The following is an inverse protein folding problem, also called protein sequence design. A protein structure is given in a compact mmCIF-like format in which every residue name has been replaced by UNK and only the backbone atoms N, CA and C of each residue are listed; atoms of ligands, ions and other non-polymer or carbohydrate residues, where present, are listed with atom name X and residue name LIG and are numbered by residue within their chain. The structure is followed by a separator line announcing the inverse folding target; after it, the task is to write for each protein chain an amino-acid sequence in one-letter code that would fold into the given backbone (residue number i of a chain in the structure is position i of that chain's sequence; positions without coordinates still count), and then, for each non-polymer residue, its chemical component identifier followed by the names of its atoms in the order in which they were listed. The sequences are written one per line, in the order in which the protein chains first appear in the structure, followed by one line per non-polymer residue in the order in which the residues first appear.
data_IF_735482660019
#
_entry.id   IF_735482660019
#
_cell.length_a   1.000
_cell.length_b   1.000
_cell.length_c   1.000
_cell.angle_alpha   90.00
_cell.angle_beta   90.00
_cell.angle_gamma   90.00
#
_symmetry.space_group_name_H-M   'P 1'
#
loop_
_entity.id
_entity.type
_entity.pdbx_description
1 polymer ?
#
# COMPACT_ATOMS: atom_id res chain seq x y z
N UNK A 1 -20.47 -19.68 9.34
CA UNK A 1 -22.20 -20.15 9.46
C UNK A 1 -22.71 -20.15 7.86
N UNK A 2 -23.97 -20.00 7.77
CA UNK A 2 -24.40 -19.78 6.11
C UNK A 2 -24.88 -18.22 6.21
N UNK A 3 -24.10 -17.22 5.38
CA UNK A 3 -23.95 -15.92 5.15
C UNK A 3 -25.89 -15.50 5.20
N UNK A 4 -26.35 -14.89 6.19
CA UNK A 4 -27.79 -13.90 5.90
C UNK A 4 -28.05 -13.50 4.49
N UNK A 5 -28.54 -13.79 3.69
CA UNK A 5 -28.79 -12.92 2.24
C UNK A 5 -29.38 -11.71 2.76
N UNK A 6 -29.06 -10.28 1.90
CA UNK A 6 -28.97 -8.75 1.81
C UNK A 6 -30.90 -8.86 2.24
N UNK A 7 -31.73 -9.51 1.85
CA UNK A 7 -32.93 -8.79 2.18
C UNK A 7 -33.86 -9.62 3.33
N UNK A 8 -33.14 -10.63 3.51
CA UNK A 8 -33.48 -11.20 5.15
C UNK A 8 -32.92 -10.46 5.91
N UNK A 9 -31.60 -9.79 5.51
CA UNK A 9 -30.60 -8.79 6.33
C UNK A 9 -31.22 -7.65 6.78
N UNK A 10 -31.97 -7.12 5.91
CA UNK A 10 -32.26 -5.25 5.89
C UNK A 10 -34.21 -5.82 6.51
N UNK A 11 -35.27 -7.04 6.56
CA UNK A 11 -35.75 -7.34 7.50
C UNK A 11 -35.68 -7.28 8.74
N UNK A 12 -34.67 -8.04 8.89
CA UNK A 12 -33.93 -8.01 10.40
C UNK A 12 -33.47 -6.83 11.31
N UNK A 13 -32.71 -5.98 10.24
CA UNK A 13 -32.42 -5.21 11.16
C UNK A 13 -33.53 -3.68 11.03
N UNK A 14 -34.46 -3.95 9.77
CA UNK A 14 -35.58 -3.00 9.36
C UNK A 14 -34.81 -1.69 8.88
N UNK A 15 -35.78 -0.33 8.76
CA UNK A 15 -35.48 1.03 7.64
C UNK A 15 -33.81 1.28 7.69
N UNK A 16 -33.22 1.58 7.11
CA UNK A 16 -31.93 2.69 7.46
C UNK A 16 -32.47 3.57 7.17
N UNK A 17 -31.72 4.72 7.80
CA UNK A 17 -31.58 6.26 8.17
C UNK A 17 -30.76 6.53 8.93
N UNK A 18 -30.68 8.00 8.65
CA UNK A 18 -29.65 8.63 9.73
C UNK A 18 -29.53 9.19 10.65
N UNK A 19 -30.79 7.77 11.65
CA UNK A 19 -30.55 8.41 13.00
C UNK A 19 -29.32 7.84 13.33
N UNK A 20 -29.06 8.86 14.83
CA UNK A 20 -27.81 8.76 15.52
C UNK A 20 -28.27 7.58 16.73
N UNK A 21 -28.94 7.20 17.03
CA UNK A 21 -29.50 6.43 18.35
C UNK A 21 -28.77 5.45 18.14
N UNK A 22 -28.46 4.82 19.53
CA UNK A 22 -27.54 3.74 19.65
C UNK A 22 -28.85 2.22 19.14
N UNK A 23 -27.89 1.63 18.68
CA UNK A 23 -28.78 0.38 18.41
C UNK A 23 -29.42 0.60 16.80
N UNK A 24 -29.57 1.86 16.10
CA UNK A 24 -30.60 2.05 14.78
C UNK A 24 -30.40 0.90 13.88
N UNK A 25 -31.10 0.81 13.38
CA UNK A 25 -31.09 0.40 11.98
C UNK A 25 -29.66 0.06 11.30
N UNK A 26 -29.54 1.15 10.84
CA UNK A 26 -27.78 1.67 9.77
C UNK A 26 -27.06 1.31 11.10
N UNK A 27 -26.74 1.20 12.35
CA UNK A 27 -25.64 0.65 12.99
C UNK A 27 -25.92 -0.70 13.06
N UNK A 28 -27.20 -1.43 13.64
CA UNK A 28 -27.30 -3.06 13.41
C UNK A 28 -26.36 -3.45 11.83
N UNK A 29 -26.90 -3.12 10.85
CA UNK A 29 -26.14 -3.01 9.39
C UNK A 29 -24.77 -3.32 9.19
N UNK A 30 -24.51 -1.76 9.62
CA UNK A 30 -22.74 -1.69 9.71
C UNK A 30 -21.92 -2.72 10.62
N UNK A 31 -22.70 -3.21 11.55
CA UNK A 31 -22.32 -3.71 12.83
C UNK A 31 -22.36 -5.27 12.11
N UNK A 32 -23.16 -6.15 11.47
CA UNK A 32 -23.60 -7.23 10.83
C UNK A 32 -22.11 -7.30 9.48
N UNK A 33 -22.44 -6.21 8.53
CA UNK A 33 -21.15 -6.06 7.69
C UNK A 33 -19.78 -6.78 8.21
N UNK A 34 -19.59 -5.60 9.06
CA UNK A 34 -17.95 -5.82 9.92
C UNK A 34 -17.74 -7.23 10.52
N UNK A 35 -18.87 -7.86 10.67
CA UNK A 35 -18.41 -9.05 11.69
C UNK A 35 -18.67 -10.42 10.71
N UNK A 36 -18.96 -10.38 9.50
CA UNK A 36 -20.22 -11.28 8.74
C UNK A 36 -19.29 -10.88 7.27
N UNK A 37 -18.83 -10.02 6.62
CA UNK A 37 -19.32 -9.60 5.27
C UNK A 37 -18.24 -9.41 5.05
N UNK A 38 -16.81 -10.35 5.22
CA UNK A 38 -15.65 -10.19 5.13
C UNK A 38 -14.64 -10.32 3.95
N UNK A 39 -15.43 -11.34 3.24
CA UNK A 39 -14.48 -11.77 1.33
C UNK A 39 -15.32 -11.16 0.42
N UNK A 40 -14.53 -11.33 -0.21
CA UNK A 40 -14.61 -10.41 -1.58
C UNK A 40 -16.24 -10.88 -2.06
N UNK A 41 -16.13 -12.50 -1.99
CA UNK A 41 -17.50 -13.19 -2.41
C UNK A 41 -18.66 -12.55 -2.06
N UNK A 42 -18.85 -12.42 -0.67
CA UNK A 42 -19.67 -12.18 0.14
C UNK A 42 -20.09 -10.39 -0.07
N UNK A 43 -19.62 -9.72 -0.29
CA UNK A 43 -19.43 -8.39 -0.39
C UNK A 43 -20.29 -8.05 -1.95
N UNK A 44 -19.50 -9.22 -2.87
CA UNK A 44 -19.95 -9.22 -4.06
C UNK A 44 -21.42 -9.25 -4.35
N UNK A 45 -22.24 -10.76 -3.19
CA UNK A 45 -23.60 -10.91 -3.62
C UNK A 45 -24.39 -10.14 -3.28
N UNK A 46 -23.60 -9.28 -2.01
CA UNK A 46 -24.68 -8.24 -1.27
C UNK A 46 -24.86 -7.16 -2.26
N UNK A 47 -24.19 -6.89 -2.81
CA UNK A 47 -24.07 -5.26 -3.73
C UNK A 47 -24.32 -5.40 -5.15
N UNK A 48 -24.58 -7.29 -5.61
CA UNK A 48 -25.38 -7.09 -6.84
C UNK A 48 -26.62 -7.80 -6.42
N UNK A 49 -26.92 -8.16 -5.18
CA UNK A 49 -28.70 -8.01 -4.71
C UNK A 49 -29.25 -6.52 -4.61
N UNK A 50 -28.07 -5.50 -4.00
CA UNK A 50 -28.55 -4.16 -3.73
C UNK A 50 -28.65 -3.40 -5.24
N UNK A 51 -28.13 -3.89 -6.10
CA UNK A 51 -27.74 -3.24 -7.54
C UNK A 51 -29.23 -3.70 -8.38
N UNK A 52 -29.42 -4.84 -8.10
CA UNK A 52 -30.64 -5.94 -8.73
C UNK A 52 -32.23 -4.94 -7.84
N UNK A 53 -31.99 -4.42 -7.03
CA UNK A 53 -33.85 -4.70 -6.83
C UNK A 53 -33.69 -2.72 -6.67
N UNK A 54 -34.85 -2.78 -6.66
CA UNK A 54 -35.27 -1.13 -7.10
C UNK A 54 -35.95 -0.51 -5.14
N UNK A 55 -35.07 0.61 -4.71
CA UNK A 55 -35.81 0.92 -3.93
C UNK A 55 -35.14 1.26 -3.32
N UNK A 56 -35.61 3.12 -2.51
CA UNK A 56 -34.70 3.73 -1.63
C UNK A 56 -33.58 2.78 -0.54
N UNK A 57 -34.49 2.06 0.38
CA UNK A 57 -33.21 1.29 1.01
C UNK A 57 -32.12 0.43 0.48
N UNK A 58 -32.27 -0.57 -0.99
CA UNK A 58 -31.44 -1.03 -1.66
C UNK A 58 -30.35 0.00 -1.74
N UNK A 59 -30.56 1.40 -2.37
CA UNK A 59 -29.16 2.55 -2.08
C UNK A 59 -28.76 2.94 -1.10
N UNK A 60 -29.47 3.00 0.02
CA UNK A 60 -28.96 3.02 1.43
C UNK A 60 -27.80 1.65 1.94
N UNK A 61 -28.66 0.54 1.56
CA UNK A 61 -27.58 -0.49 1.30
C UNK A 61 -26.69 -0.84 0.49
N UNK A 62 -26.77 0.05 -0.99
CA UNK A 62 -25.49 -0.14 -1.44
C UNK A 62 -24.00 0.99 -1.01
N UNK A 63 -24.83 2.32 -0.54
CA UNK A 63 -24.03 3.50 0.24
C UNK A 63 -23.06 2.53 1.01
N UNK A 64 -23.75 2.69 1.60
CA UNK A 64 -22.76 1.19 3.47
C UNK A 64 -22.43 0.20 2.94
N UNK A 65 -22.73 -0.29 1.73
CA UNK A 65 -22.17 -2.10 1.49
C UNK A 65 -19.99 -1.21 0.96
N UNK A 66 -20.51 -0.19 -0.11
CA UNK A 66 -19.41 0.64 -0.99
C UNK A 66 -18.83 0.98 0.44
N UNK A 67 -18.77 1.79 1.37
CA UNK A 67 -17.96 2.06 2.24
C UNK A 67 -17.76 1.37 3.22
N UNK A 68 -18.12 -0.26 3.60
CA UNK A 68 -17.55 -1.31 3.73
C UNK A 68 -16.51 -2.13 3.01
N UNK A 69 -16.57 -1.98 2.14
CA UNK A 69 -15.51 -2.32 1.57
C UNK A 69 -14.51 -1.42 1.17
N UNK A 70 -14.54 -0.23 1.39
CA UNK A 70 -13.41 0.63 1.50
C UNK A 70 -12.68 0.45 3.22
N UNK A 71 -13.67 -0.12 3.86
CA UNK A 71 -12.93 -0.77 5.53
C UNK A 71 -12.42 -1.79 4.87
N UNK A 72 -12.75 -2.77 4.09
CA UNK A 72 -12.10 -4.04 3.74
C UNK A 72 -10.74 -4.15 3.26
N UNK A 73 -10.59 -3.02 1.89
CA UNK A 73 -9.28 -2.12 1.52
C UNK A 73 -8.48 -1.15 2.03
N UNK A 74 -8.77 -1.50 3.73
CA UNK A 74 -7.55 -0.55 4.82
C UNK A 74 -7.80 0.54 5.07
N UNK A 75 -9.03 1.58 4.62
CA UNK A 75 -9.14 2.86 5.07
C UNK A 75 -9.92 3.06 6.17
N UNK A 76 -9.81 4.04 6.51
CA UNK A 76 -10.45 4.11 7.89
C UNK A 76 -11.90 4.51 7.59
N UNK A 77 -12.92 4.42 7.66
CA UNK A 77 -14.42 4.89 7.12
C UNK A 77 -15.00 5.73 7.97
N UNK A 78 -15.18 7.13 7.27
CA UNK A 78 -16.94 7.64 7.97
C UNK A 78 -17.91 7.58 6.90
N UNK A 79 -18.99 6.90 7.77
CA UNK A 79 -20.04 6.74 6.50
C UNK A 79 -20.98 7.87 6.77
N UNK A 80 -21.71 8.23 5.67
CA UNK A 80 -21.75 9.71 4.79
C UNK A 80 -23.07 9.39 5.86
N UNK A 81 -24.24 10.63 5.14
CA UNK A 81 -25.69 10.29 5.28
C UNK A 81 -26.32 9.93 4.36
N UNK A 82 -27.54 9.51 4.02
CA UNK A 82 -28.32 8.65 3.42
C UNK A 82 -29.40 10.01 2.71
N UNK A 83 -29.71 11.12 3.62
CA UNK A 83 -30.01 11.95 2.55
C UNK A 83 -29.72 13.23 3.32
N UNK A 84 -29.51 14.43 1.92
CA UNK A 84 -28.81 15.70 1.78
C UNK A 84 -29.83 16.70 2.83
N UNK A 85 -28.80 17.35 4.27
CA UNK A 85 -29.22 18.22 4.60
C UNK A 85 -28.93 19.69 4.72
N UNK A 86 -29.95 20.73 4.54
CA UNK A 86 -29.50 21.85 4.21
C UNK A 86 -27.99 22.57 5.20
N UNK A 87 -26.88 22.71 4.78
CA UNK A 87 -25.62 22.91 5.50
C UNK A 87 -24.84 22.05 6.07
N UNK A 88 -25.08 21.13 5.61
CA UNK A 88 -24.17 19.79 5.97
C UNK A 88 -23.59 19.63 4.40
N UNK A 89 -22.59 18.51 4.89
CA UNK A 89 -21.77 18.04 3.54
C UNK A 89 -22.47 17.12 3.04
N UNK A 90 -22.71 16.28 1.87
CA UNK A 90 -23.57 15.53 1.40
C UNK A 90 -23.39 13.99 1.10
N UNK A 91 -21.45 13.95 1.34
CA UNK A 91 -21.04 12.83 0.70
C UNK A 91 -21.34 11.50 1.35
N UNK A 92 -21.11 10.40 0.60
CA UNK A 92 -21.66 9.38 0.81
C UNK A 92 -21.14 8.71 1.59
N UNK A 93 -19.77 8.49 1.91
CA UNK A 93 -18.69 8.26 1.97
C UNK A 93 -17.36 9.22 2.62
N UNK A 94 -16.56 9.03 3.33
CA UNK A 94 -14.73 9.73 3.74
C UNK A 94 -14.02 8.78 4.21
N UNK A 95 -13.29 8.16 3.50
CA UNK A 95 -12.06 7.19 3.77
C UNK A 95 -10.86 8.05 3.70
N UNK A 96 -10.16 7.51 4.73
CA UNK A 96 -9.14 8.01 5.26
C UNK A 96 -7.98 6.94 5.38
N UNK A 97 -6.79 7.16 4.64
CA UNK A 97 -5.47 6.58 4.57
C UNK A 97 -4.90 6.80 5.85
N UNK A 98 -4.50 5.67 6.92
CA UNK A 98 -3.81 6.11 7.96
C UNK A 98 -2.18 6.07 7.98
N UNK A 99 -1.69 5.72 6.50
CA UNK A 99 0.01 6.13 6.29
C UNK A 99 0.40 7.50 5.97
N UNK A 100 -0.36 8.14 5.06
CA UNK A 100 0.26 9.32 4.27
C UNK A 100 -0.82 10.75 4.46
N UNK A 101 -1.72 10.36 5.15
CA UNK A 101 -2.90 11.65 5.03
C UNK A 101 -3.67 11.93 4.13
N UNK A 102 -4.25 10.84 2.98
CA UNK A 102 -4.69 11.50 1.85
C UNK A 102 -6.14 10.80 2.30
N UNK A 103 -7.39 11.59 1.98
CA UNK A 103 -8.50 11.22 2.26
C UNK A 103 -9.40 11.27 0.52
N UNK A 104 -10.39 10.49 0.47
CA UNK A 104 -11.26 10.18 0.06
C UNK A 104 -12.48 10.31 -0.18
N UNK A 105 -13.14 11.54 -0.90
CA UNK A 105 -14.38 11.88 -0.61
C UNK A 105 -15.78 11.14 -1.73
N UNK A 106 -16.32 9.92 -1.24
CA UNK A 106 -16.90 8.93 -2.06
C UNK A 106 -18.42 9.64 -2.36
N UNK A 107 -18.61 9.03 -3.74
CA UNK A 107 -20.01 9.58 -4.20
C UNK A 107 -20.12 7.91 -4.67
N UNK A 108 -21.90 7.42 -4.35
CA UNK A 108 -22.38 6.14 -4.99
C UNK A 108 -23.33 6.69 -5.96
N UNK A 109 -23.32 5.83 -7.31
CA UNK A 109 -24.38 5.67 -7.85
C UNK A 109 -24.92 4.21 -8.53
N UNK A 110 -26.08 4.02 -8.62
CA UNK A 110 -26.37 2.44 -8.99
C UNK A 110 -26.12 2.75 -10.60
N UNK A 111 -26.22 3.68 -11.20
CA UNK A 111 -26.13 3.73 -12.67
C UNK A 111 -25.60 5.16 -13.12
N UNK A 112 -24.98 5.42 -14.08
CA UNK A 112 -23.80 6.35 -14.52
C UNK A 112 -25.07 7.40 -15.36
N UNK A 113 -26.02 6.87 -16.22
CA UNK A 113 -27.24 7.23 -17.05
C UNK A 113 -28.00 8.42 -16.58
N UNK A 114 -27.67 8.65 -15.07
CA UNK A 114 -27.51 10.07 -15.08
C UNK A 114 -26.87 11.16 -14.91
N UNK A 115 -27.56 12.75 -14.94
CA UNK A 115 -26.07 13.91 -15.01
C UNK A 115 -25.80 14.13 -13.84
N UNK A 116 -24.31 13.43 -13.48
CA UNK A 116 -24.14 13.63 -12.13
C UNK A 116 -22.79 14.63 -12.14
N UNK A 117 -23.25 15.98 -11.76
CA UNK A 117 -22.04 17.07 -11.98
C UNK A 117 -20.61 16.83 -11.19
N UNK A 118 -19.14 16.95 -11.67
CA UNK A 118 -18.05 16.95 -11.46
C UNK A 118 -18.01 18.26 -9.90
N UNK A 119 -19.17 18.72 -9.84
CA UNK A 119 -19.19 20.38 -8.66
C UNK A 119 -19.58 19.30 -7.50
N UNK A 120 -20.91 18.67 -7.57
CA UNK A 120 -20.83 17.90 -6.05
C UNK A 120 -19.56 17.65 -5.45
N UNK A 121 -19.06 16.57 -6.12
CA UNK A 121 -17.87 15.98 -5.00
C UNK A 121 -16.52 17.02 -4.52
N UNK A 122 -16.84 17.53 -5.59
CA UNK A 122 -15.96 19.38 -5.02
C UNK A 122 -16.53 20.18 -4.65
N UNK A 123 -17.85 20.35 -4.67
CA UNK A 123 -18.27 21.38 -3.64
C UNK A 123 -18.20 21.02 -1.87
N UNK A 124 -18.47 19.30 -2.04
CA UNK A 124 -18.00 18.83 -0.93
C UNK A 124 -16.92 18.46 0.15
N UNK A 125 -15.41 18.29 -0.65
CA UNK A 125 -14.36 18.36 -0.49
C UNK A 125 -14.19 20.07 -0.25
N UNK A 126 -14.51 21.09 -0.81
CA UNK A 126 -14.32 22.47 -0.57
C UNK A 126 -15.11 22.64 1.12
N UNK A 127 -16.33 21.88 1.29
CA UNK A 127 -16.91 22.24 2.42
C UNK A 127 -15.96 21.51 3.58
N UNK A 128 -15.77 20.39 3.19
CA UNK A 128 -14.78 19.69 4.40
C UNK A 128 -13.57 20.08 4.60
N UNK A 129 -12.98 21.09 3.61
CA UNK A 129 -11.77 21.70 4.32
C UNK A 129 -12.07 22.89 5.02
N UNK A 130 -13.38 23.75 4.72
CA UNK A 130 -13.81 25.11 5.54
C UNK A 130 -13.99 24.54 6.33
N UNK A 131 -14.51 23.08 6.65
CA UNK A 131 -14.90 22.63 8.29
C UNK A 131 -13.74 22.15 9.26
N UNK A 132 -12.30 22.31 8.79
CA UNK A 132 -10.97 21.89 9.01
C UNK A 132 -11.21 20.36 9.31
N UNK A 133 -12.27 19.99 8.32
CA UNK A 133 -11.90 18.32 8.43
C UNK A 133 -10.90 17.45 7.80
N UNK A 134 -10.47 17.82 6.73
CA UNK A 134 -9.47 17.85 5.78
C UNK A 134 -8.42 18.69 5.65
N UNK A 135 -7.10 18.37 6.64
CA UNK A 135 -5.77 19.40 6.84
C UNK A 135 -5.28 19.33 5.97
N UNK A 136 -5.46 18.70 5.04
CA UNK A 136 -4.81 18.68 3.31
C UNK A 136 -5.22 18.79 2.33
N UNK A 137 -5.79 19.74 1.61
CA UNK A 137 -6.32 19.61 0.29
C UNK A 137 -5.80 19.50 -0.70
N UNK A 138 -4.48 19.35 -1.11
CA UNK A 138 -3.59 18.74 -2.14
C UNK A 138 -3.83 16.92 -1.88
N UNK A 139 -4.11 16.76 -0.39
CA UNK A 139 -3.93 15.08 -0.46
C UNK A 139 -5.71 14.50 -0.49
N UNK A 140 -6.67 15.10 -1.16
CA UNK A 140 -7.67 15.08 -1.17
C UNK A 140 -8.46 14.63 -2.86
N UNK A 141 -8.24 12.90 -2.27
CA UNK A 141 -9.48 13.05 -3.56
C UNK A 141 -11.09 13.05 -3.85
N UNK A 142 -12.18 12.71 -4.89
CA UNK A 142 -12.77 12.72 -5.08
C UNK A 142 -13.09 11.30 -5.98
N UNK A 143 -14.05 10.29 -5.48
CA UNK A 143 -14.22 9.46 -5.90
C UNK A 143 -15.60 8.80 -6.13
N UNK A 144 -15.96 8.90 -7.87
CA UNK A 144 -17.48 8.70 -7.95
C UNK A 144 -17.71 6.95 -8.38
N UNK A 145 -18.06 5.95 -7.90
CA UNK A 145 -18.36 4.53 -7.73
C UNK A 145 -19.40 4.75 -8.41
N UNK A 146 -19.89 3.91 -9.42
CA UNK A 146 -20.82 3.23 -10.12
C UNK A 146 -21.13 1.53 -10.17
N UNK A 147 -22.51 1.55 -9.65
CA UNK A 147 -22.73 -0.30 -10.08
C UNK A 147 -22.42 -0.32 -11.38
N UNK A 148 -23.33 0.21 -12.44
CA UNK A 148 -22.77 0.18 -13.90
C UNK A 148 -22.58 1.06 -14.45
N UNK A 149 -21.70 0.96 -15.50
CA UNK A 149 -21.19 1.81 -16.29
C UNK A 149 -22.54 1.33 -17.46
N UNK A 150 -22.89 2.57 -18.44
CA UNK A 150 -23.60 2.20 -19.53
C UNK A 150 -22.64 2.80 -20.89
N UNK A 151 -22.22 1.77 -21.48
CA UNK A 151 -20.96 1.62 -22.54
C UNK A 151 -21.17 2.57 -23.34
N UNK A 152 -22.65 3.08 -23.63
CA UNK A 152 -22.68 4.17 -24.46
C UNK A 152 -22.32 5.75 -24.13
N UNK A 153 -22.35 5.91 -22.68
CA UNK A 153 -22.28 7.31 -21.97
C UNK A 153 -21.03 7.55 -21.26
N UNK A 154 -19.83 7.82 -21.60
CA UNK A 154 -18.84 8.02 -20.76
C UNK A 154 -19.29 9.35 -20.07
N UNK A 155 -20.26 10.23 -19.56
CA UNK A 155 -20.38 11.45 -19.59
C UNK A 155 -20.13 12.02 -18.52
N UNK A 156 -19.53 11.45 -17.31
CA UNK A 156 -18.25 11.80 -16.36
C UNK A 156 -16.98 11.60 -16.50
N UNK A 157 -16.68 10.77 -17.14
CA UNK A 157 -15.49 10.60 -17.76
C UNK A 157 -15.01 11.89 -18.76
N UNK A 158 -15.81 12.17 -19.29
CA UNK A 158 -15.89 13.53 -20.21
C UNK A 158 -15.73 14.61 -19.83
N UNK A 159 -16.50 14.91 -18.77
CA UNK A 159 -17.21 16.19 -17.88
C UNK A 159 -15.56 15.81 -17.27
N UNK A 160 -15.32 15.13 -16.50
CA UNK A 160 -13.67 15.48 -15.42
C UNK A 160 -12.21 15.72 -16.54
N UNK A 161 -12.14 15.14 -18.05
CA UNK A 161 -11.17 15.72 -18.54
C UNK A 161 -11.72 17.12 -19.29
N UNK A 162 -12.76 17.66 -19.70
CA UNK A 162 -12.63 18.81 -20.24
C UNK A 162 -12.87 19.86 -19.07
N UNK A 163 -13.23 19.72 -17.96
CA UNK A 163 -13.10 20.33 -16.76
C UNK A 163 -11.96 20.48 -16.10
N UNK A 164 -10.52 19.80 -16.73
CA UNK A 164 -9.60 19.64 -16.30
C UNK A 164 -9.13 19.21 -14.64
N UNK A 165 -10.02 18.50 -14.19
CA UNK A 165 -10.30 17.46 -12.96
C UNK A 165 -9.91 16.18 -12.74
N UNK A 166 -8.54 15.84 -13.34
CA UNK A 166 -8.03 14.68 -13.68
C UNK A 166 -7.08 14.29 -12.36
N UNK A 167 -6.91 15.02 -11.64
CA UNK A 167 -6.16 15.22 -10.48
C UNK A 167 -6.85 15.25 -9.47
N UNK A 168 -8.20 15.44 -8.93
CA UNK A 168 -9.08 15.38 -8.00
C UNK A 168 -9.95 14.74 -8.20
N UNK A 169 -10.95 14.65 -9.52
CA UNK A 169 -11.76 13.48 -9.73
C UNK A 169 -11.41 11.89 -10.40
N UNK A 170 -11.70 10.80 -9.76
CA UNK A 170 -11.82 9.70 -10.63
C UNK A 170 -13.37 9.06 -10.49
N UNK A 171 -13.04 8.07 -11.83
CA UNK A 171 -14.51 6.84 -11.26
C UNK A 171 -13.65 5.46 -11.61
N UNK A 172 -14.80 5.04 -10.60
CA UNK A 172 -14.69 3.62 -10.98
C UNK A 172 -15.88 2.90 -10.76
N UNK A 173 -15.91 1.89 -10.86
CA UNK A 173 -17.02 0.58 -11.17
C UNK A 173 -16.66 -0.10 -9.74
N UNK A 174 -18.61 -0.18 -9.40
CA UNK A 174 -18.36 -1.53 -8.77
C UNK A 174 -17.54 -3.02 -8.82
N UNK A 175 -17.62 -3.34 -9.69
CA UNK A 175 -16.59 -4.52 -10.12
C UNK A 175 -15.51 -4.82 -9.74
N UNK A 176 -14.83 -3.47 -10.48
CA UNK A 176 -13.22 -3.51 -10.22
C UNK A 176 -12.76 -2.85 -8.88
N UNK A 177 -13.94 -2.48 -7.79
CA UNK A 177 -13.29 -2.34 -6.79
C UNK A 177 -13.35 -3.18 -5.80
N UNK A 178 -14.54 -4.07 -6.09
CA UNK A 178 -15.12 -5.88 -5.52
C UNK A 178 -13.28 -6.76 -6.31
N UNK A 179 -12.66 -6.72 -7.08
CA UNK A 179 -11.45 -7.19 -8.22
C UNK A 179 -10.48 -6.27 -7.07
N UNK A 180 -10.23 -5.50 -6.96
CA UNK A 180 -9.27 -4.97 -6.47
C UNK A 180 -9.42 -5.47 -4.55
N UNK A 181 -10.51 -5.58 -4.47
CA UNK A 181 -10.60 -6.38 -2.71
C UNK A 181 -10.28 -7.96 -2.88
N UNK A 182 -10.56 -8.52 -4.14
CA UNK A 182 -10.28 -9.98 -4.37
C UNK A 182 -9.14 -10.17 -4.52
N UNK A 183 -8.12 -8.79 -5.02
CA UNK A 183 -6.54 -8.65 -5.22
C UNK A 183 -5.45 -8.85 -3.63
N UNK A 184 -6.41 -7.53 -2.99
CA UNK A 184 -5.85 -7.68 -1.68
C UNK A 184 -5.66 -9.13 -0.82
N UNK A 185 -7.13 -9.61 -0.77
CA UNK A 185 -7.26 -10.97 -0.02
C UNK A 185 -6.49 -12.26 -1.08
N UNK A 186 -6.09 -12.27 -2.06
CA UNK A 186 -5.58 -13.53 -2.86
C UNK A 186 -4.53 -13.02 -3.08
N UNK A 187 -3.56 -11.96 -3.11
CA UNK A 187 -2.69 -12.17 -3.07
C UNK A 187 -1.75 -11.52 -2.27
N UNK A 188 -2.17 -10.26 -1.63
CA UNK A 188 -1.69 -9.77 -0.44
C UNK A 188 -0.97 -8.78 -0.78
N UNK A 189 -2.19 -7.55 -1.61
CA UNK A 189 -1.48 -6.36 -1.57
C UNK A 189 -1.89 -5.20 -0.40
N UNK A 190 -0.83 -4.70 -0.31
CA UNK A 190 -1.08 -3.81 0.45
C UNK A 190 -1.82 -2.49 0.40
N UNK A 191 -2.56 -1.79 1.83
CA UNK A 191 -3.01 -0.48 2.03
C UNK A 191 -2.43 0.56 0.77
N UNK A 192 -1.07 0.64 0.96
CA UNK A 192 -0.25 1.90 0.10
C UNK A 192 -0.46 1.48 -1.70
N UNK A 193 -0.23 0.53 -1.83
CA UNK A 193 -0.80 -0.35 -2.89
C UNK A 193 -2.03 -0.25 -3.63
N UNK A 194 -3.06 -0.46 -2.47
CA UNK A 194 -4.35 0.01 -3.12
C UNK A 194 -5.10 1.72 -3.11
N UNK A 195 -4.32 1.56 -1.85
CA UNK A 195 -4.23 3.97 -2.46
C UNK A 195 -3.90 4.30 -3.38
N UNK A 196 -2.53 3.81 -4.25
CA UNK A 196 -2.14 3.79 -5.19
C UNK A 196 -2.61 4.07 -6.36
N UNK A 197 -3.36 3.13 -6.57
CA UNK A 197 -4.10 2.78 -7.83
C UNK A 197 -5.16 3.52 -7.77
N UNK A 198 -5.89 3.80 -6.79
CA UNK A 198 -6.74 4.91 -6.68
C UNK A 198 -6.71 5.94 -7.38
N UNK A 199 -5.49 6.27 -6.68
CA UNK A 199 -4.57 8.00 -6.94
C UNK A 199 -4.35 8.24 -8.71
N UNK A 200 -4.68 9.51 -8.61
CA UNK A 200 -4.23 10.21 -9.91
C UNK A 200 -2.67 9.65 -10.39
N UNK A 201 -2.38 8.90 -11.52
CA UNK A 201 -1.16 8.21 -12.15
C UNK A 201 -0.23 9.74 -11.88
N UNK A 202 1.16 9.03 -11.28
CA UNK A 202 1.87 10.20 -11.18
C UNK A 202 2.60 10.16 -12.47
N UNK A 203 3.41 11.23 -12.97
CA UNK A 203 4.17 11.54 -14.17
C UNK A 203 5.02 10.33 -14.64
N UNK A 204 5.37 10.09 -13.53
CA UNK A 204 6.78 8.61 -13.46
C UNK A 204 5.35 7.74 -13.39
N UNK A 205 6.29 6.72 -14.54
CA UNK A 205 5.35 5.06 -14.39
C UNK A 205 5.99 4.44 -13.64
N UNK A 206 6.79 4.33 -12.97
CA UNK A 206 7.77 3.30 -11.95
C UNK A 206 6.94 2.59 -10.89
N UNK A 207 6.06 3.98 -10.51
CA UNK A 207 5.16 3.08 -9.29
C UNK A 207 4.39 2.13 -10.07
N UNK A 208 3.46 2.22 -11.20
CA UNK A 208 2.61 1.40 -11.79
C UNK A 208 3.23 0.35 -12.26
N UNK A 209 4.50 0.66 -12.37
CA UNK A 209 5.32 -1.07 -12.93
C UNK A 209 5.66 -1.55 -12.05
N UNK A 210 6.02 -1.29 -10.56
CA UNK A 210 6.33 -1.83 -9.66
C UNK A 210 4.87 -2.73 -8.86
N UNK A 211 4.14 -1.63 -9.08
CA UNK A 211 2.78 -2.24 -8.97
C UNK A 211 2.52 -3.49 -9.32
N UNK A 212 2.18 -3.25 -10.84
CA UNK A 212 1.95 -4.76 -11.72
C UNK A 212 3.03 -5.98 -11.66
N UNK A 213 3.69 -5.96 -10.96
CA UNK A 213 5.46 -6.64 -10.45
C UNK A 213 5.40 -7.38 -9.32
N UNK A 214 4.52 -6.72 -8.53
CA UNK A 214 3.82 -7.33 -7.18
C UNK A 214 2.93 -7.81 -7.23
N UNK A 215 2.08 -7.57 -7.83
CA UNK A 215 1.29 -8.70 -8.21
C UNK A 215 1.81 -10.06 -8.85
N UNK A 216 2.04 -9.93 -9.64
CA UNK A 216 2.78 -10.71 -10.38
C UNK A 216 3.69 -12.28 -9.68
N UNK A 217 4.38 -11.03 -9.29
CA UNK A 217 5.17 -12.06 -7.78
C UNK A 217 4.60 -12.96 -7.40
N UNK A 218 3.61 -12.15 -6.17
CA UNK A 218 2.92 -13.05 -5.36
C UNK A 218 1.96 -13.79 -6.19
N UNK A 219 1.39 -13.97 -7.43
CA UNK A 219 1.17 -15.22 -8.46
C UNK A 219 1.66 -16.38 -8.25
N UNK A 220 3.43 -15.70 -8.74
CA UNK A 220 4.33 -17.20 -8.82
C UNK A 220 5.14 -18.12 -7.38
N UNK A 221 4.67 -16.92 -6.18
CA UNK A 221 5.20 -17.43 -5.18
C UNK A 221 4.29 -18.60 -4.72
N UNK A 222 3.10 -18.34 -5.06
CA UNK A 222 1.86 -19.19 -4.33
C UNK A 222 1.67 -20.75 -5.43
N UNK A 223 2.33 -20.67 -6.85
CA UNK A 223 2.65 -22.23 -7.52
C UNK A 223 3.00 -23.17 -7.21
N UNK A 224 4.44 -22.53 -5.99
CA UNK A 224 5.26 -23.41 -5.91
C UNK A 224 4.95 -24.43 -4.92
N UNK A 225 4.86 -25.88 -4.48
CA UNK A 225 4.53 -26.64 -4.09
C UNK A 225 5.21 -26.37 -2.65
N UNK A 226 4.14 -26.48 -1.81
CA UNK A 226 4.98 -26.77 -0.03
C UNK A 226 5.26 -27.80 0.10
N UNK A 227 6.40 -27.74 0.02
CA UNK A 227 7.54 -29.09 0.72
C UNK A 227 7.33 -29.27 2.51
N UNK A 228 6.62 -30.22 2.50
CA UNK A 228 5.76 -30.36 3.83
C UNK A 228 7.92 -30.60 4.45
N UNK A 229 7.66 -29.94 5.86
CA UNK A 229 8.65 -29.81 6.58
C UNK A 229 9.54 -31.02 7.29
N UNK A 230 10.48 -32.21 6.54
CA UNK A 230 11.40 -33.59 6.88
C UNK A 230 10.82 -32.89 8.54
N UNK A 231 10.70 -33.68 9.56
CA UNK A 231 10.97 -34.11 10.99
C UNK A 231 12.62 -34.21 11.40
N UNK A 232 12.88 -33.48 11.92
CA UNK A 232 14.31 -33.46 12.14
C UNK A 232 14.40 -33.14 13.48
N UNK A 233 14.28 -34.29 14.65
CA UNK A 233 14.92 -34.62 15.93
C UNK A 233 15.29 -32.48 16.47
N UNK A 234 14.56 -32.12 17.71
CA UNK A 234 15.30 -30.98 18.45
C UNK A 234 15.04 -31.29 20.12
N UNK A 235 15.55 -32.28 20.96
CA UNK A 235 15.30 -32.04 22.30
C UNK A 235 15.43 -30.63 22.95
N UNK A 236 14.81 -30.21 24.15
CA UNK A 236 14.26 -28.86 24.44
C UNK A 236 15.42 -28.59 25.21
N UNK A 237 15.83 -27.06 25.51
CA UNK A 237 16.09 -26.50 26.44
C UNK A 237 15.74 -25.10 26.56
N UNK A 238 15.16 -25.15 27.65
CA UNK A 238 14.65 -24.04 28.71
C UNK A 238 14.84 -22.38 28.63
N UNK A 239 13.68 -21.95 28.26
CA UNK A 239 12.85 -21.34 29.02
C UNK A 239 14.21 -19.70 30.03
N UNK A 240 14.43 -19.18 30.00
CA UNK A 240 14.74 -17.93 30.68
C UNK A 240 13.95 -16.50 30.59
N UNK A 241 13.01 -16.49 31.40
CA UNK A 241 12.02 -14.92 31.75
C UNK A 241 13.28 -14.02 31.57
N UNK A 242 13.47 -12.69 31.19
CA UNK A 242 13.25 -10.97 32.17
C UNK A 242 12.58 -10.38 31.40
N UNK A 243 11.53 -9.84 32.26
CA UNK A 243 10.69 -8.68 32.02
C UNK A 243 11.52 -7.40 31.95
N UNK A 244 11.00 -6.31 31.17
CA UNK A 244 10.73 -4.86 31.76
C UNK A 244 11.82 -3.82 31.30
N UNK A 245 12.06 -3.52 30.38
CA UNK A 245 11.59 -2.08 30.59
C UNK A 245 11.07 -0.88 29.54
N UNK A 246 10.30 -0.88 29.33
CA UNK A 246 9.34 0.77 28.86
C UNK A 246 10.18 1.98 28.80
N UNK A 247 10.73 2.20 27.51
CA UNK A 247 10.37 3.59 27.69
C UNK A 247 10.82 4.43 26.55
N UNK A 248 9.55 5.23 25.97
CA UNK A 248 9.80 5.92 24.50
C UNK A 248 10.64 7.11 24.62
N UNK A 249 11.27 7.47 23.33
CA UNK A 249 12.17 8.30 22.90
C UNK A 249 11.90 8.85 21.50
N UNK A 250 11.37 10.13 21.75
CA UNK A 250 10.59 10.69 20.20
C UNK A 250 11.77 10.48 18.96
N UNK A 251 11.22 10.49 17.95
CA UNK A 251 11.67 10.53 16.69
C UNK A 251 11.89 12.26 16.21
N UNK A 252 13.38 12.52 15.81
CA UNK A 252 13.60 13.49 15.23
C UNK A 252 13.52 13.38 14.12
N UNK A 253 13.03 14.33 13.25
CA UNK A 253 12.85 14.20 11.68
C UNK A 253 14.37 14.40 10.99
N UNK A 254 14.27 13.64 10.48
CA UNK A 254 15.70 13.16 9.55
C UNK A 254 15.30 13.77 8.48
N UNK A 255 16.58 14.77 7.99
CA UNK A 255 16.91 15.46 6.44
C UNK A 255 17.14 14.43 5.69
N UNK A 256 16.51 14.34 4.42
CA UNK A 256 17.14 13.11 3.44
C UNK A 256 18.59 13.64 2.65
N UNK A 257 19.39 13.06 2.93
CA UNK A 257 21.02 13.42 2.49
C UNK A 257 21.32 13.76 1.00
N UNK A 258 21.79 14.60 0.28
CA UNK A 258 22.09 14.72 -0.86
C UNK A 258 22.56 13.49 -1.75
N UNK A 259 22.32 13.44 -2.45
CA UNK A 259 22.52 11.70 -3.26
C UNK A 259 23.80 12.05 -4.51
N UNK A 260 25.21 11.46 -4.20
CA UNK A 260 26.74 12.12 -4.78
C UNK A 260 26.14 11.16 -6.27
N UNK A 261 26.97 12.11 -6.87
CA UNK A 261 26.65 11.38 -8.29
C UNK A 261 28.15 10.91 -8.33
N UNK A 262 28.83 9.82 -9.13
CA UNK A 262 29.92 9.72 -9.04
C UNK A 262 30.00 8.54 -10.79
N UNK A 263 29.10 9.37 -11.75
CA UNK A 263 29.23 8.60 -12.98
C UNK A 263 30.55 9.21 -13.52
N UNK A 264 31.30 8.56 -14.18
CA UNK A 264 32.70 8.35 -15.19
C UNK A 264 33.97 8.66 -13.63
N UNK A 265 33.59 8.71 -12.64
CA UNK A 265 34.59 8.83 -11.59
C UNK A 265 35.42 7.75 -11.11
N UNK A 266 36.91 7.82 -10.80
CA UNK A 266 37.89 6.92 -10.86
C UNK A 266 37.95 6.75 -9.32
N UNK A 267 37.32 5.54 -8.71
CA UNK A 267 37.53 5.27 -7.09
C UNK A 267 39.07 5.14 -6.68
N UNK A 268 39.71 5.62 -5.38
CA UNK A 268 40.72 5.81 -5.17
C UNK A 268 40.80 4.69 -3.53
N UNK A 269 39.99 4.87 -2.59
CA UNK A 269 39.78 4.22 -1.21
C UNK A 269 38.31 4.51 -0.96
N UNK A 270 37.88 3.36 -0.20
CA UNK A 270 36.98 3.42 0.48
C UNK A 270 37.52 3.79 1.82
N UNK A 271 36.44 4.16 2.74
CA UNK A 271 36.78 4.71 4.39
C UNK A 271 35.48 4.16 4.49
N UNK A 272 35.68 3.47 5.78
CA UNK A 272 34.57 3.19 7.12
C UNK A 272 34.59 3.24 8.58
N UNK A 273 34.47 4.42 8.86
CA UNK A 273 34.76 4.43 10.89
C UNK A 273 36.37 4.56 10.61
N UNK A 274 37.05 4.41 11.25
CA UNK A 274 39.20 4.25 11.25
C UNK A 274 39.34 3.09 10.20
N UNK A 275 38.65 2.67 9.62
CA UNK A 275 39.25 1.76 8.54
C UNK A 275 39.43 2.47 7.20
N UNK A 276 40.80 2.41 6.42
CA UNK A 276 40.62 2.65 5.00
C UNK A 276 41.36 1.86 4.02
N UNK A 277 41.05 1.72 2.99
CA UNK A 277 41.20 0.65 2.23
C UNK A 277 41.46 1.72 0.78
N UNK A 278 42.66 1.04 -0.05
CA UNK A 278 42.63 2.24 -1.35
C UNK A 278 42.38 0.59 -2.37
N UNK A 279 41.82 1.38 -3.09
CA UNK A 279 41.01 0.12 -4.26
C UNK A 279 41.17 0.93 -5.59
N UNK A 280 41.11 0.49 -6.70
CA UNK A 280 41.08 1.08 -7.82
C UNK A 280 40.26 0.94 -8.84
N UNK A 281 39.00 -0.22 -8.82
CA UNK A 281 37.74 -0.39 -9.06
C UNK A 281 36.65 -0.23 -8.12
N UNK A 282 35.20 -0.02 -8.73
CA UNK A 282 34.60 0.00 -7.71
C UNK A 282 34.02 -1.21 -6.95
N UNK A 283 34.23 -2.38 -8.00
CA UNK A 283 34.20 -4.03 -7.37
C UNK A 283 34.72 -4.02 -6.01
N UNK A 284 35.80 -3.39 -6.19
CA UNK A 284 36.27 -3.57 -5.26
C UNK A 284 36.09 -2.97 -3.97
N UNK A 285 36.13 -1.43 -4.03
CA UNK A 285 34.97 -0.98 -3.06
C UNK A 285 33.84 -1.70 -2.28
N UNK A 286 32.86 -2.21 -2.95
CA UNK A 286 31.87 -2.66 -2.72
C UNK A 286 31.91 -4.32 -1.91
N UNK A 287 33.23 -4.88 -2.26
CA UNK A 287 33.99 -5.68 -1.92
C UNK A 287 34.75 -5.66 0.27
N UNK A 288 35.23 -4.46 0.05
CA UNK A 288 35.68 -3.89 1.13
C UNK A 288 34.52 -3.28 2.32
N UNK A 289 33.72 -2.99 1.49
CA UNK A 289 32.62 -2.53 2.48
C UNK A 289 32.11 -3.81 2.75
N UNK A 290 31.45 -4.73 2.27
CA UNK A 290 31.10 -6.47 2.48
C UNK A 290 31.83 -6.21 3.92
N UNK A 291 33.51 -6.59 3.67
CA UNK A 291 34.67 -6.94 4.56
C UNK A 291 34.22 -6.01 6.01
N UNK A 292 34.22 -4.77 5.95
CA UNK A 292 33.96 -4.00 7.01
C UNK A 292 32.50 -4.44 7.86
N UNK A 293 31.84 -4.37 6.78
CA UNK A 293 30.18 -4.88 7.70
C UNK A 293 30.43 -6.71 8.44
N UNK A 294 30.86 -7.44 8.24
CA UNK A 294 31.38 -8.59 8.60
C UNK A 294 32.57 -8.88 9.67
N UNK A 295 33.27 -7.73 9.62
CA UNK A 295 34.20 -7.96 10.71
C UNK A 295 33.36 -7.17 11.98
N UNK A 296 32.46 -6.13 11.79
CA UNK A 296 31.85 -5.38 12.74
C UNK A 296 30.50 -6.59 13.19
N UNK A 297 29.60 -6.63 12.56
CA UNK A 297 28.46 -7.90 13.13
C UNK A 297 28.06 -8.63 11.90
N UNK A 298 28.94 -9.91 11.80
CA UNK A 298 28.85 -11.27 10.68
C UNK A 298 27.78 -11.46 10.67
N UNK A 299 26.90 -12.05 11.72
CA UNK A 299 25.55 -12.52 12.13
C UNK A 299 24.19 -11.36 11.78
N UNK A 300 24.54 -10.46 11.69
CA UNK A 300 23.86 -9.18 11.63
C UNK A 300 23.66 -8.88 10.08
N UNK A 301 25.08 -9.04 9.13
CA UNK A 301 25.19 -8.69 7.93
C UNK A 301 24.58 -9.89 7.21
N UNK A 302 24.86 -11.01 7.56
CA UNK A 302 24.05 -12.39 7.17
C UNK A 302 22.51 -12.36 6.73
N UNK A 303 21.96 -11.61 8.24
CA UNK A 303 20.49 -11.39 8.43
C UNK A 303 20.28 -10.57 7.11
N UNK A 304 21.05 -9.35 7.21
CA UNK A 304 20.23 -8.15 6.72
C UNK A 304 20.56 -8.06 5.21
N UNK A 305 21.51 -8.01 4.73
CA UNK A 305 22.47 -8.34 3.44
C UNK A 305 21.40 -9.23 2.40
N UNK A 306 21.05 -10.26 2.48
CA UNK A 306 19.74 -10.30 1.67
C UNK A 306 18.60 -9.65 1.17
N UNK A 307 18.35 -8.80 2.20
CA UNK A 307 17.41 -8.06 2.29
C UNK A 307 17.21 -7.39 1.02
N UNK A 308 18.13 -6.68 0.64
CA UNK A 308 19.44 -5.84 -0.27
C UNK A 308 18.82 -6.44 -1.65
N UNK A 309 17.21 -6.36 -2.72
CA UNK A 309 16.70 -6.62 -4.18
C UNK A 309 16.19 -5.88 -4.49
N UNK A 310 17.10 -5.63 -5.67
CA UNK A 310 16.75 -4.88 -6.95
C UNK A 310 15.44 -5.49 -7.55
N UNK A 311 15.23 -4.69 -8.58
CA UNK A 311 14.17 -4.65 -9.49
C UNK A 311 13.20 -5.83 -9.95
N UNK A 312 14.79 -7.21 -10.60
CA UNK A 312 14.17 -8.42 -11.18
C UNK A 312 15.21 -9.79 -10.09
N UNK A 313 16.44 -9.26 -9.87
CA UNK A 313 17.36 -9.97 -8.96
C UNK A 313 17.28 -9.33 -7.52
N UNK A 314 18.34 -10.33 -6.86
CA UNK A 314 18.54 -10.22 -5.37
C UNK A 314 20.10 -9.42 -5.71
N UNK A 315 20.76 -8.56 -5.33
CA UNK A 315 21.86 -7.70 -5.25
C UNK A 315 23.13 -8.69 -4.43
N UNK A 316 22.70 -9.13 -3.39
CA UNK A 316 23.03 -10.34 -2.43
C UNK A 316 22.18 -11.52 -2.03
N UNK A 317 22.96 -13.05 -2.19
CA UNK A 317 21.68 -14.06 -2.51
C UNK A 317 22.69 -15.34 -1.54
N UNK A 318 21.80 -16.31 -0.66
CA UNK A 318 22.75 -17.78 -0.49
C UNK A 318 22.73 -18.53 -2.33
N UNK A 319 21.76 -17.77 -3.19
CA UNK A 319 21.81 -18.48 -4.38
C UNK A 319 22.21 -18.02 -5.16
N UNK A 320 23.64 -18.32 -5.61
CA UNK A 320 24.46 -17.93 -6.81
C UNK A 320 22.98 -18.08 -8.14
N UNK A 321 22.06 -18.44 -8.28
CA UNK A 321 21.55 -18.78 -9.44
C UNK A 321 20.75 -17.90 -9.68
N UNK A 322 20.35 -16.95 -8.82
CA UNK A 322 19.58 -15.92 -8.88
C UNK A 322 20.14 -14.58 -8.86
N UNK A 323 21.64 -14.23 -8.86
CA UNK A 323 22.17 -13.22 -9.39
C UNK A 323 23.29 -13.07 -11.47
N UNK A 324 22.69 -12.29 -11.60
CA UNK A 324 23.20 -12.12 -12.92
C UNK A 324 25.23 -12.83 -13.24
N UNK A 325 25.90 -12.22 -12.43
CA UNK A 325 27.00 -12.28 -12.42
C UNK A 325 27.56 -12.34 -10.73
N UNK A 326 27.96 -13.76 -10.23
CA UNK A 326 27.66 -14.02 -8.52
C UNK A 326 29.10 -14.23 -8.76
N UNK A 327 29.75 -13.54 -7.41
CA UNK A 327 30.83 -13.38 -6.60
C UNK A 327 31.03 -13.95 -5.28
N UNK A 328 31.64 -14.99 -4.59
CA UNK A 328 31.38 -15.27 -3.33
C UNK A 328 31.81 -13.87 -2.55
N UNK A 329 31.45 -14.11 -1.18
CA UNK A 329 31.34 -13.46 -0.34
C UNK A 329 32.48 -13.99 0.96
N UNK A 330 33.51 -13.82 1.29
CA UNK A 330 34.74 -14.38 1.56
C UNK A 330 33.97 -14.78 3.24
N UNK A 331 34.50 -15.79 4.12
CA UNK A 331 33.76 -15.94 5.52
C UNK A 331 32.18 -16.28 5.85
N UNK A 332 31.30 -15.91 3.95
CA UNK A 332 30.16 -16.36 4.54
C UNK A 332 29.22 -17.17 3.71
N UNK A 333 27.74 -17.56 3.68
CA UNK A 333 27.44 -18.76 2.36
C UNK A 333 26.55 -17.56 1.52
N UNK A 334 27.16 -16.12 1.37
CA UNK A 334 26.08 -15.46 0.75
C UNK A 334 27.30 -14.86 -0.53
N UNK A 335 26.44 -14.87 -1.98
CA UNK A 335 26.95 -14.67 -3.26
C UNK A 335 26.43 -12.72 -3.51
N UNK A 336 27.78 -12.19 -4.40
CA UNK A 336 27.02 -10.92 -4.41
C UNK A 336 27.11 -10.39 -5.92
N UNK A 337 26.03 -9.69 -6.36
CA UNK A 337 26.47 -9.23 -7.79
C UNK A 337 27.69 -8.10 -8.57
N UNK A 338 28.25 -8.68 -8.75
CA UNK A 338 29.40 -8.10 -9.77
C UNK A 338 29.35 -6.56 -10.53
N UNK A 339 28.06 -6.90 -11.25
CA UNK A 339 27.97 -6.52 -12.69
C UNK A 339 27.17 -5.14 -12.50
N UNK A 340 27.81 -4.35 -11.48
CA UNK A 340 27.37 -2.96 -11.12
C UNK A 340 27.62 -1.65 -11.09
N UNK A 341 26.91 -0.36 -11.37
CA UNK A 341 27.34 0.61 -11.62
C UNK A 341 28.25 1.37 -10.48
N UNK A 342 29.38 2.04 -10.78
CA UNK A 342 29.57 3.18 -9.83
C UNK A 342 28.58 3.56 -8.46
N UNK A 343 27.48 4.34 -9.06
CA UNK A 343 26.22 4.78 -8.24
C UNK A 343 25.29 3.90 -7.66
N UNK A 344 25.41 2.38 -8.36
CA UNK A 344 24.69 1.15 -7.68
C UNK A 344 25.46 0.89 -6.46
N UNK A 345 26.84 0.16 -6.46
CA UNK A 345 27.73 0.17 -5.61
C UNK A 345 27.70 1.42 -4.71
N UNK A 346 27.63 2.56 -4.47
CA UNK A 346 27.37 3.27 -3.54
C UNK A 346 26.18 3.41 -3.10
N UNK A 347 25.37 3.51 -3.76
CA UNK A 347 24.22 3.12 -2.95
C UNK A 347 23.91 1.84 -2.65
N UNK A 348 23.66 0.64 -2.90
CA UNK A 348 24.06 -0.33 -2.06
C UNK A 348 24.96 -0.29 -1.19
N UNK A 349 25.93 -0.10 -0.85
CA UNK A 349 26.99 0.30 0.14
C UNK A 349 26.25 1.37 1.54
N UNK A 350 25.51 1.94 1.04
CA UNK A 350 25.06 3.07 2.30
C UNK A 350 23.60 2.37 2.45
N UNK A 351 22.91 1.66 1.78
CA UNK A 351 22.00 0.96 2.13
C UNK A 351 22.03 0.02 3.30
N UNK A 352 23.18 -0.93 2.81
CA UNK A 352 23.97 -1.70 3.94
C UNK A 352 24.51 -1.39 4.96
N UNK A 353 25.28 -0.32 5.26
CA UNK A 353 25.34 0.45 6.50
C UNK A 353 24.49 0.99 7.26
N UNK A 354 23.19 0.63 6.62
CA UNK A 354 21.76 1.73 7.18
C UNK A 354 21.26 0.19 7.95
N UNK A 355 21.13 -0.65 7.08
CA UNK A 355 20.51 -1.54 7.77
C UNK A 355 21.31 -2.20 9.16
N UNK A 356 22.67 -1.75 9.04
CA UNK A 356 23.31 -2.87 9.90
C UNK A 356 23.19 -1.37 10.99
N UNK A 357 22.97 -0.20 11.20
CA UNK A 357 22.35 0.65 11.88
C UNK A 357 23.68 1.81 12.18
N UNK A 358 24.68 1.83 11.40
CA UNK A 358 25.26 2.95 10.86
C UNK A 358 24.62 4.38 10.00
N UNK A 359 25.33 5.24 10.07
CA UNK A 359 25.23 6.68 9.68
C UNK A 359 25.88 7.06 8.47
N UNK A 360 25.27 7.33 7.25
CA UNK A 360 25.88 7.61 5.77
C UNK A 360 26.87 7.96 6.03
N UNK A 361 27.51 9.22 7.00
CA UNK A 361 28.52 9.79 6.29
C UNK A 361 29.51 9.24 6.95
N UNK A 362 29.08 8.01 7.73
CA UNK A 362 30.43 7.00 8.46
C UNK A 362 31.14 6.31 7.21
N UNK A 363 30.38 5.92 6.11
CA UNK A 363 31.20 5.75 5.07
C UNK A 363 31.60 6.55 3.76
N UNK A 364 32.51 6.61 2.91
CA UNK A 364 33.33 7.71 2.62
C UNK A 364 33.74 6.72 1.56
N UNK A 365 33.38 7.45 0.44
CA UNK A 365 34.32 6.76 -1.04
C UNK A 365 35.08 8.59 -1.75
N UNK A 366 36.41 8.23 -1.81
CA UNK A 366 37.27 9.09 -2.33
C UNK A 366 37.41 8.90 -3.95
N UNK A 367 37.33 9.41 -4.78
CA UNK A 367 37.46 9.82 -5.98
C UNK A 367 38.21 10.79 -6.74
N UNK A 368 39.06 10.20 -7.90
CA UNK A 368 39.73 11.35 -8.55
C UNK A 368 38.80 12.46 -9.83
#
# INVERSE_FOLDING_TARGET
MPNIDLNTLLELVGSLSDSTELGSASERFRNYLSSNVTSAKDVRAYIETALEQVGDQYNKALQDLINHLGQLLGFEVTFGRYKGVRGQVGYDGLWKSSINGWSIVVEVKTTDVYNVRTATLLGYINALVSENLLKNPDLTLGLYVYGRFDSHTNQMENAIIVENRRERLRVVSVPALIDLLELVQKYGLDHETVLNLLLPFPVRIDPIVNLIRNVVSQEQERELPELAPETSNRSPVMLVETEDSNQARAKPQKNKPKLTDYTGSKIRSVQFQDKRVEVNKWRYAFEAVHQFLIEEDKSKFERYAPTLVGRKRPYISVDPDLLRSPATIPSTQLYFETNLSANQIARLSYALIQLMEYEQDELVFEVK
#
